data_IF_598221737907
#
_entry.id   IF_598221737907
#
_cell.length_a   1.000
_cell.length_b   1.000
_cell.length_c   1.000
_cell.angle_alpha   90.00
_cell.angle_beta   90.00
_cell.angle_gamma   90.00
#
_symmetry.space_group_name_H-M   'P 1'
#
loop_
_entity.id
_entity.type
_entity.pdbx_description
1 polymer ?
#
# COMPACT_ATOMS: atom_id res chain seq x y z
N UNK A 1 19.57 17.92 13.56
CA UNK A 1 20.19 16.77 14.15
C UNK A 1 19.94 16.77 16.11
N UNK A 2 19.72 15.32 16.21
CA UNK A 2 19.24 15.62 17.95
C UNK A 2 19.72 14.25 18.66
N UNK A 3 20.13 14.30 19.57
CA UNK A 3 21.20 13.34 20.18
C UNK A 3 20.77 13.30 21.65
N UNK A 4 20.61 11.82 22.02
CA UNK A 4 20.10 11.85 23.24
C UNK A 4 21.18 11.03 24.17
N UNK A 5 21.43 11.35 25.26
CA UNK A 5 22.53 9.82 26.39
C UNK A 5 21.18 9.91 27.08
N UNK A 6 20.67 7.95 27.01
CA UNK A 6 19.83 7.44 27.90
C UNK A 6 20.35 6.71 28.87
N UNK A 7 20.19 6.87 30.24
CA UNK A 7 20.37 6.42 30.98
C UNK A 7 18.82 5.70 31.98
N UNK A 8 19.34 4.81 33.13
CA UNK A 8 18.19 4.14 33.81
C UNK A 8 16.99 5.16 34.39
N UNK A 9 17.83 6.61 34.55
CA UNK A 9 16.97 7.48 35.32
C UNK A 9 17.06 8.54 34.78
N UNK A 10 17.95 8.84 33.75
CA UNK A 10 18.33 10.16 33.54
C UNK A 10 18.09 10.53 31.49
N UNK A 11 17.71 11.38 30.95
CA UNK A 11 17.70 11.36 29.63
C UNK A 11 18.02 12.67 29.08
N UNK A 12 19.26 12.88 28.40
CA UNK A 12 19.88 14.30 28.14
C UNK A 12 20.32 14.68 26.83
N UNK A 13 18.84 15.77 26.37
CA UNK A 13 18.97 15.67 24.89
C UNK A 13 20.16 16.88 24.64
N UNK A 14 21.03 16.69 23.84
CA UNK A 14 22.32 17.91 23.38
C UNK A 14 21.48 17.87 21.84
N UNK A 15 22.94 18.94 21.72
CA UNK A 15 22.82 19.10 19.65
C UNK A 15 24.39 18.69 19.48
N UNK A 16 25.52 18.63 20.08
CA UNK A 16 26.40 18.10 19.91
C UNK A 16 26.90 16.76 20.03
N UNK A 17 27.57 16.46 19.16
CA UNK A 17 28.27 15.60 18.90
C UNK A 17 28.73 14.93 19.84
N UNK A 18 28.66 13.67 20.35
CA UNK A 18 28.98 13.56 21.84
C UNK A 18 30.92 12.49 21.96
N UNK A 19 31.38 12.69 22.71
CA UNK A 19 32.54 12.92 22.84
C UNK A 19 33.27 11.74 24.02
N UNK A 20 32.21 11.18 24.95
CA UNK A 20 32.47 10.04 25.04
C UNK A 20 31.26 9.60 25.39
N UNK A 21 31.18 7.84 25.85
CA UNK A 21 30.11 6.84 25.98
C UNK A 21 29.39 7.39 27.47
N UNK A 22 28.27 7.43 27.58
CA UNK A 22 27.97 7.67 29.25
C UNK A 22 28.44 6.55 29.80
N UNK A 23 28.45 6.95 31.26
CA UNK A 23 28.83 5.25 32.02
C UNK A 23 28.28 4.26 32.27
N UNK A 24 26.77 4.54 32.30
CA UNK A 24 26.08 3.63 32.10
C UNK A 24 24.84 3.91 31.55
N UNK A 25 24.28 3.10 29.89
CA UNK A 25 23.72 3.38 29.11
C UNK A 25 23.43 3.67 27.80
N UNK A 26 22.96 4.22 27.13
CA UNK A 26 23.45 4.46 25.72
C UNK A 26 23.36 5.25 24.87
N UNK A 27 23.79 5.95 23.77
CA UNK A 27 23.71 7.09 23.46
C UNK A 27 22.59 6.66 21.80
N UNK A 28 21.45 7.81 21.42
CA UNK A 28 20.87 7.51 19.91
C UNK A 28 21.71 8.97 19.56
N UNK A 29 21.58 9.02 18.53
CA UNK A 29 21.91 9.86 16.97
C UNK A 29 21.27 9.99 16.33
N UNK A 30 20.42 10.72 16.26
CA UNK A 30 19.35 11.03 15.41
C UNK A 30 19.35 12.00 14.53
N UNK A 31 19.26 11.72 13.41
CA UNK A 31 19.94 12.72 12.28
C UNK A 31 18.87 12.74 10.68
N UNK A 32 17.86 14.31 10.34
CA UNK A 32 17.73 13.86 9.14
C UNK A 32 18.84 13.11 7.80
N UNK A 33 17.95 12.79 6.35
CA UNK A 33 19.05 11.91 5.55
C UNK A 33 20.04 13.44 5.14
N UNK A 34 19.69 14.49 4.98
CA UNK A 34 20.32 15.23 4.68
C UNK A 34 21.18 16.18 5.82
N UNK A 35 21.08 15.89 6.91
CA UNK A 35 22.21 15.90 8.31
C UNK A 35 23.37 15.18 8.09
N UNK A 36 22.94 13.88 7.86
CA UNK A 36 23.62 13.01 8.01
C UNK A 36 24.96 12.75 6.99
N UNK A 37 24.29 13.29 5.74
CA UNK A 37 25.30 13.68 4.64
C UNK A 37 26.13 14.58 4.45
N UNK A 38 25.65 15.53 5.20
CA UNK A 38 27.02 16.82 5.50
C UNK A 38 27.65 16.28 6.57
N UNK A 39 27.32 16.03 7.74
CA UNK A 39 27.78 15.22 8.83
C UNK A 39 28.76 13.86 8.72
N UNK A 40 28.64 13.15 7.60
CA UNK A 40 29.04 11.93 7.71
C UNK A 40 30.76 11.66 8.37
N UNK A 41 31.33 12.26 7.63
CA UNK A 41 33.04 12.59 8.10
C UNK A 41 33.02 12.28 9.29
N UNK A 42 32.36 13.22 10.38
CA UNK A 42 32.06 13.66 11.89
C UNK A 42 31.48 12.75 12.68
N UNK A 43 30.25 12.01 11.59
CA UNK A 43 29.81 10.81 12.76
C UNK A 43 30.62 9.68 12.02
N UNK A 44 31.66 9.43 11.46
CA UNK A 44 32.59 8.25 11.47
C UNK A 44 33.70 8.32 12.30
N UNK A 45 33.84 9.63 12.39
CA UNK A 45 34.87 10.49 13.45
C UNK A 45 34.85 9.69 15.12
N UNK A 46 33.59 9.96 15.45
CA UNK A 46 32.91 10.04 16.36
C UNK A 46 32.54 8.24 16.96
N UNK A 47 31.81 7.60 15.91
CA UNK A 47 31.84 5.85 15.89
C UNK A 47 33.37 5.34 16.02
N UNK A 48 33.80 5.68 15.12
CA UNK A 48 35.60 5.54 15.47
C UNK A 48 35.80 5.53 17.18
N UNK A 49 35.55 6.94 17.58
CA UNK A 49 35.54 7.06 19.06
C UNK A 49 35.18 6.19 20.13
N UNK A 50 34.06 6.14 20.30
CA UNK A 50 33.31 5.85 20.87
C UNK A 50 32.59 4.24 20.33
N UNK A 51 32.99 3.50 19.38
CA UNK A 51 32.49 2.19 19.24
C UNK A 51 34.11 1.45 18.80
N UNK A 52 35.24 2.23 18.53
CA UNK A 52 36.56 1.52 17.80
C UNK A 52 36.39 1.10 16.75
N UNK A 53 34.69 1.45 15.93
CA UNK A 53 34.69 0.55 14.22
C UNK A 53 34.32 1.54 14.10
N UNK A 54 33.99 1.64 12.19
CA UNK A 54 33.93 2.31 11.55
C UNK A 54 32.12 1.88 10.49
N UNK A 55 31.47 2.54 10.27
CA UNK A 55 30.90 1.98 8.99
C UNK A 55 31.25 2.04 7.39
N UNK A 56 30.79 0.89 7.34
CA UNK A 56 31.26 0.49 5.50
C UNK A 56 30.80 1.26 4.74
N UNK A 57 31.63 1.98 3.75
CA UNK A 57 30.90 2.54 2.46
C UNK A 57 30.04 2.34 1.82
N UNK A 58 29.62 0.63 2.19
CA UNK A 58 28.49 0.37 1.50
C UNK A 58 27.38 0.85 1.67
N UNK A 59 27.01 0.52 3.71
CA UNK A 59 26.12 0.88 4.24
C UNK A 59 25.94 2.57 4.08
N UNK A 60 26.75 2.90 4.31
CA UNK A 60 26.91 4.31 3.94
C UNK A 60 25.90 4.83 2.79
N UNK A 61 26.29 4.40 1.62
CA UNK A 61 25.08 4.21 0.70
C UNK A 61 23.81 4.08 0.79
N UNK A 62 23.48 2.52 1.55
CA UNK A 62 22.61 2.21 1.95
C UNK A 62 21.72 2.96 2.81
N UNK A 63 22.20 3.58 4.02
CA UNK A 63 21.44 4.50 4.95
C UNK A 63 21.23 6.28 4.21
N UNK A 64 22.35 6.21 2.83
CA UNK A 64 21.48 7.00 2.34
C UNK A 64 20.50 7.46 0.98
N UNK A 65 20.06 6.07 0.51
CA UNK A 65 19.42 5.57 -0.82
C UNK A 65 18.17 5.58 -0.19
N UNK A 66 17.55 6.59 -0.75
CA UNK A 66 16.08 6.81 -0.58
C UNK A 66 15.11 5.50 -1.28
N UNK A 67 15.78 4.76 -2.22
CA UNK A 67 14.85 3.80 -2.96
C UNK A 67 14.68 2.21 -2.32
N UNK A 68 15.83 2.17 -1.43
CA UNK A 68 16.49 1.28 -1.00
C UNK A 68 15.24 0.55 -0.26
N UNK A 69 14.97 -0.74 -0.52
CA UNK A 69 13.66 -1.85 -0.16
C UNK A 69 14.27 -2.15 1.57
N UNK A 70 13.37 -2.34 2.64
CA UNK A 70 13.56 -3.06 3.78
C UNK A 70 14.50 -4.37 3.98
N UNK A 71 15.61 -4.44 4.20
CA UNK A 71 16.66 -5.02 4.48
C UNK A 71 17.39 -5.14 6.02
N UNK A 72 17.73 -6.32 6.48
CA UNK A 72 18.55 -6.11 7.13
C UNK A 72 19.84 -7.18 6.80
N UNK A 73 21.37 -5.98 7.74
CA UNK A 73 22.40 -6.54 7.30
C UNK A 73 23.17 -6.27 8.55
N UNK A 74 24.64 -7.01 8.89
CA UNK A 74 24.85 -7.52 9.97
C UNK A 74 26.68 -7.33 9.69
N UNK A 75 27.52 -6.81 10.56
CA UNK A 75 28.46 -7.18 10.48
C UNK A 75 29.61 -7.51 12.00
N UNK A 76 30.71 -7.74 12.07
CA UNK A 76 31.24 -7.98 13.31
C UNK A 76 30.91 -7.00 14.80
N UNK A 77 31.02 -5.80 13.72
CA UNK A 77 30.74 -4.11 14.96
C UNK A 77 29.60 -3.66 15.03
N UNK A 78 28.43 -4.00 14.43
CA UNK A 78 27.36 -3.37 14.10
C UNK A 78 26.13 -3.90 13.25
N UNK A 79 24.94 -3.64 13.55
CA UNK A 79 23.92 -4.17 12.49
C UNK A 79 23.26 -3.17 12.16
N UNK A 80 22.75 -3.29 10.88
CA UNK A 80 21.80 -2.19 10.11
C UNK A 80 20.87 -2.73 9.70
N UNK A 81 20.36 -1.90 9.78
CA UNK A 81 18.32 -1.98 9.53
C UNK A 81 17.98 -1.38 8.81
N UNK A 82 17.44 -0.95 7.49
CA UNK A 82 16.85 -0.34 6.80
C UNK A 82 15.23 -0.52 7.00
N UNK A 83 13.97 -0.33 7.01
CA UNK A 83 12.92 -0.33 7.44
C UNK A 83 11.92 0.40 6.63
N UNK A 84 11.08 0.61 5.34
CA UNK A 84 9.90 1.17 5.07
C UNK A 84 9.13 1.65 5.59
N UNK A 85 8.71 2.72 6.28
CA UNK A 85 7.56 3.51 6.77
C UNK A 85 6.53 4.09 5.97
N UNK A 86 5.18 4.18 6.02
CA UNK A 86 4.61 5.09 5.37
C UNK A 86 4.95 6.46 5.31
N UNK A 87 5.12 7.18 4.31
CA UNK A 87 5.27 9.15 4.25
C UNK A 87 3.55 9.30 4.80
N UNK A 88 4.04 10.46 5.78
CA UNK A 88 3.29 10.98 6.53
C UNK A 88 2.64 12.22 5.92
N UNK A 89 1.80 12.77 4.69
CA UNK A 89 1.64 13.73 3.43
C UNK A 89 2.15 14.34 2.09
N UNK A 90 1.58 15.41 2.10
CA UNK A 90 2.40 15.99 0.39
C UNK A 90 3.44 16.07 0.40
N UNK A 91 4.27 16.98 2.05
CA UNK A 91 5.40 17.31 2.15
C UNK A 91 6.85 16.68 2.29
N UNK A 92 6.58 15.13 1.93
CA UNK A 92 8.03 14.46 2.24
C UNK A 92 8.52 14.12 0.70
N UNK A 93 8.42 15.61 -0.39
CA UNK A 93 9.12 15.27 -1.63
C UNK A 93 10.36 15.39 -1.37
N UNK A 94 11.43 15.05 -1.48
CA UNK A 94 12.61 14.77 -1.72
C UNK A 94 12.45 16.09 -2.71
N UNK A 95 13.63 17.10 -1.86
CA UNK A 95 14.48 18.41 -2.80
C UNK A 95 15.05 18.07 -3.29
N UNK A 96 15.96 17.57 -3.12
CA UNK A 96 17.85 17.29 -3.75
C UNK A 96 17.46 16.49 -4.72
N UNK A 97 15.73 15.67 -5.44
CA UNK A 97 15.61 15.54 -7.16
C UNK A 97 14.77 16.45 -7.42
N UNK A 98 14.78 17.69 -8.33
CA UNK A 98 14.17 18.63 -8.59
C UNK A 98 12.83 17.74 -10.06
N UNK A 99 12.04 17.26 -10.05
CA UNK A 99 11.39 16.50 -10.81
C UNK A 99 10.59 15.64 -10.65
N UNK A 100 10.81 14.98 -10.08
CA UNK A 100 9.72 13.84 -9.44
C UNK A 100 8.33 14.61 -8.74
N UNK A 101 7.51 14.93 -9.33
CA UNK A 101 6.67 15.03 -9.13
C UNK A 101 5.81 13.21 -8.98
N UNK A 102 5.81 13.61 -7.28
CA UNK A 102 4.58 12.45 -6.80
C UNK A 102 3.43 13.05 -7.11
N UNK A 103 2.37 12.51 -7.64
CA UNK A 103 1.00 12.34 -7.13
C UNK A 103 0.77 14.05 -7.83
N UNK A 104 0.37 13.89 -9.36
CA UNK A 104 -0.62 14.98 -9.74
C UNK A 104 -1.99 14.51 -9.50
N UNK A 105 -2.87 15.30 -8.78
CA UNK A 105 -4.31 15.30 -8.35
C UNK A 105 -4.73 14.98 -9.51
N UNK A 106 -5.24 13.83 -10.16
CA UNK A 106 -6.08 13.26 -10.99
C UNK A 106 -7.15 13.08 -10.46
N UNK A 107 -8.54 14.46 -10.50
CA UNK A 107 -9.67 13.60 -9.50
C UNK A 107 -10.22 12.32 -10.05
N UNK A 108 -10.00 12.12 -10.85
CA UNK A 108 -11.00 10.59 -11.04
C UNK A 108 -9.90 9.10 -10.98
N UNK A 109 -8.90 9.36 -9.75
CA UNK A 109 -7.80 7.86 -9.93
C UNK A 109 -8.51 7.49 -8.15
N UNK A 110 -9.05 6.19 -8.62
CA UNK A 110 -9.40 5.07 -7.46
C UNK A 110 -9.72 5.69 -5.84
N UNK A 111 -9.94 4.86 -4.86
CA UNK A 111 -10.17 5.35 -3.68
C UNK A 111 -9.07 6.46 -3.34
N UNK A 112 -9.31 7.19 -2.55
CA UNK A 112 -8.08 7.98 -1.70
C UNK A 112 -7.03 7.79 -1.14
N UNK A 113 -7.67 7.00 -0.25
CA UNK A 113 -6.68 6.28 0.31
C UNK A 113 -5.30 5.68 -0.40
N UNK A 114 -5.02 5.05 -1.84
CA UNK A 114 -4.87 4.19 -2.23
C UNK A 114 -3.68 5.79 -3.02
N UNK A 115 -4.20 6.95 -3.23
CA UNK A 115 -3.01 7.97 -3.06
C UNK A 115 -1.56 8.52 -2.03
N UNK A 116 -2.69 7.98 -1.02
CA UNK A 116 -1.03 8.12 0.30
C UNK A 116 -0.62 7.06 0.57
N UNK A 117 -0.31 5.87 -0.32
CA UNK A 117 0.53 4.69 0.33
C UNK A 117 1.77 5.39 -1.13
N UNK A 118 2.40 6.28 -0.12
CA UNK A 118 3.67 6.36 -0.51
C UNK A 118 5.01 5.81 0.63
N UNK A 119 6.07 5.42 0.51
CA UNK A 119 6.87 5.14 2.07
C UNK A 119 8.42 5.57 1.68
N UNK A 120 8.35 6.06 2.72
CA UNK A 120 10.13 6.31 2.58
C UNK A 120 10.92 5.26 3.57
N UNK A 121 12.42 5.15 3.27
CA UNK A 121 12.97 3.97 4.09
C UNK A 121 13.58 4.78 5.77
N UNK A 122 13.67 4.79 6.28
CA UNK A 122 14.40 4.57 7.99
C UNK A 122 15.59 3.88 7.95
N UNK A 123 17.38 4.03 8.20
CA UNK A 123 17.78 3.64 8.26
C UNK A 123 18.09 3.11 9.93
N UNK A 124 18.17 2.47 10.60
CA UNK A 124 19.40 2.22 11.81
C UNK A 124 20.74 1.74 11.76
N UNK A 125 21.53 2.00 12.82
CA UNK A 125 23.13 1.87 12.63
C UNK A 125 22.88 1.13 13.93
N UNK A 126 22.92 -0.04 14.64
CA UNK A 126 23.02 -0.33 15.80
C UNK A 126 24.28 -0.70 16.56
N UNK A 127 24.99 0.01 17.44
CA UNK A 127 26.08 -0.61 17.94
C UNK A 127 25.92 -0.92 19.26
N UNK A 128 26.57 -1.87 20.21
CA UNK A 128 26.75 -2.24 21.83
C UNK A 128 25.89 -1.15 22.26
N UNK A 129 26.31 -0.11 22.46
CA UNK A 129 26.25 1.50 23.16
C UNK A 129 25.77 2.20 22.58
N UNK A 130 25.68 2.66 20.89
CA UNK A 130 25.29 3.96 19.95
C UNK A 130 24.36 3.17 19.37
N UNK A 131 23.64 4.08 19.24
CA UNK A 131 22.12 3.85 17.72
C UNK A 131 22.07 4.42 17.23
N UNK A 132 22.63 5.48 16.00
CA UNK A 132 22.39 6.38 14.52
C UNK A 132 21.12 5.65 14.01
N UNK A 133 20.19 6.72 13.87
CA UNK A 133 18.93 6.49 12.95
C UNK A 133 18.74 7.61 12.36
N UNK A 134 18.86 7.11 10.78
CA UNK A 134 18.56 8.41 9.74
C UNK A 134 17.09 8.16 8.68
N UNK A 135 16.72 9.76 9.04
CA UNK A 135 15.33 9.67 8.69
C UNK A 135 14.93 10.91 7.86
N UNK A 136 13.81 10.71 7.06
CA UNK A 136 13.31 11.82 6.03
C UNK A 136 13.35 13.09 6.79
N UNK A 137 13.38 14.41 6.26
CA UNK A 137 13.28 15.59 6.92
C UNK A 137 11.87 15.49 7.90
N UNK A 138 10.76 15.00 7.64
CA UNK A 138 9.37 15.69 8.21
C UNK A 138 9.28 14.27 8.55
N UNK A 139 10.29 13.43 9.12
CA UNK A 139 9.48 12.35 10.35
C UNK A 139 8.94 12.38 11.86
N UNK A 140 7.78 12.19 11.56
CA UNK A 140 6.90 12.71 13.05
C UNK A 140 7.00 11.38 13.83
N UNK A 141 7.48 10.01 13.85
CA UNK A 141 7.96 8.62 14.41
C UNK A 141 8.85 9.45 15.15
N UNK A 142 10.10 10.11 14.35
CA UNK A 142 11.46 10.72 15.37
C UNK A 142 11.37 11.85 16.48
N UNK A 143 10.26 12.59 15.88
CA UNK A 143 9.73 13.70 17.24
C UNK A 143 8.72 12.97 18.18
N UNK A 144 8.03 12.32 17.89
CA UNK A 144 6.67 11.56 18.64
C UNK A 144 8.03 10.33 19.68
N UNK A 145 8.96 10.27 19.22
CA UNK A 145 9.35 9.11 20.15
C UNK A 145 10.55 9.97 21.09
N UNK A 146 11.28 11.27 20.46
CA UNK A 146 11.49 11.92 20.72
C UNK A 146 10.75 12.66 21.97
N UNK A 147 9.80 12.92 21.78
CA UNK A 147 9.00 13.72 22.92
C UNK A 147 8.74 12.78 24.06
N UNK A 148 8.30 11.42 23.68
CA UNK A 148 7.75 10.28 24.44
C UNK A 148 9.08 9.79 25.49
N UNK A 149 10.40 10.08 25.00
CA UNK A 149 11.55 10.08 25.61
C UNK A 149 11.92 11.18 26.73
N UNK A 150 11.42 12.15 26.62
CA UNK A 150 11.87 13.20 27.04
C UNK A 150 10.19 13.43 28.46
N UNK A 151 9.76 12.98 27.72
CA UNK A 151 8.17 13.36 29.01
C UNK A 151 8.38 11.88 30.11
N UNK A 152 9.30 11.02 29.96
CA UNK A 152 9.86 10.00 30.55
C UNK A 152 10.44 10.28 31.55
N UNK A 153 11.17 11.50 31.67
CA UNK A 153 11.73 12.40 32.80
C UNK A 153 11.20 12.71 33.95
N UNK A 154 9.60 12.90 33.92
CA UNK A 154 8.97 13.14 34.66
C UNK A 154 8.52 12.17 35.44
N UNK A 155 8.32 10.42 35.32
CA UNK A 155 8.16 8.83 35.46
C UNK A 155 9.08 8.89 37.25
N UNK A 156 8.41 8.10 38.09
CA UNK A 156 9.18 7.69 38.94
C UNK A 156 9.68 6.37 38.65
N UNK A 157 10.94 6.25 39.01
CA UNK A 157 12.23 5.33 38.44
C UNK A 157 11.73 3.31 37.83
N UNK A 158 10.30 3.33 38.88
CA UNK A 158 9.86 2.20 38.48
C UNK A 158 8.82 2.12 37.19
N UNK A 159 8.40 3.39 37.15
CA UNK A 159 7.70 2.82 35.95
C UNK A 159 8.63 3.74 34.05
N UNK A 160 9.75 4.37 34.71
CA UNK A 160 10.26 4.33 33.58
C UNK A 160 11.07 3.94 33.10
N UNK A 161 11.48 2.55 34.13
CA UNK A 161 12.28 1.17 33.44
C UNK A 161 11.28 0.19 32.61
N UNK A 162 10.03 0.23 33.09
CA UNK A 162 9.16 -0.25 31.93
C UNK A 162 8.68 0.50 30.30
N UNK A 163 9.59 1.81 30.54
CA UNK A 163 8.89 2.65 29.23
C UNK A 163 10.07 3.22 28.32
N UNK A 164 11.30 3.16 28.94
CA UNK A 164 12.29 3.56 27.89
C UNK A 164 13.16 2.34 27.72
N UNK A 165 13.80 2.43 26.52
CA UNK A 165 14.35 1.07 25.86
C UNK A 165 15.71 1.18 26.65
N UNK A 166 16.35 -0.33 26.70
CA UNK A 166 17.06 -0.99 28.00
C UNK A 166 18.16 -0.85 27.09
N UNK A 167 18.56 -1.00 26.01
CA UNK A 167 19.25 -0.53 24.75
C UNK A 167 19.22 -0.12 23.38
N UNK A 168 20.29 0.19 22.94
CA UNK A 168 19.99 0.81 21.46
C UNK A 168 19.27 -0.15 20.38
N UNK A 169 19.18 -1.56 20.83
CA UNK A 169 18.53 -2.92 19.84
C UNK A 169 17.08 -2.50 19.92
N UNK A 170 16.69 -2.59 21.43
CA UNK A 170 15.15 -1.86 21.90
C UNK A 170 14.40 -0.52 21.48
N UNK A 171 15.39 -0.22 21.21
CA UNK A 171 14.83 1.54 20.59
C UNK A 171 14.83 1.33 19.52
N UNK A 172 15.88 0.43 18.59
CA UNK A 172 15.12 0.74 16.87
C UNK A 172 13.76 -0.38 16.76
N UNK A 173 13.71 -1.85 17.84
CA UNK A 173 12.83 -2.20 17.92
C UNK A 173 11.21 -1.91 18.17
N UNK A 174 11.49 -0.47 18.98
CA UNK A 174 10.13 0.31 19.40
C UNK A 174 9.92 1.31 18.32
N UNK A 175 10.57 1.40 17.47
CA UNK A 175 10.53 2.56 16.26
C UNK A 175 9.87 2.00 15.20
N UNK A 176 10.18 0.81 15.62
CA UNK A 176 9.88 -0.10 14.31
C UNK A 176 8.66 -0.39 14.43
N UNK A 177 8.07 -0.62 15.77
CA UNK A 177 6.75 -1.42 15.93
C UNK A 177 6.22 0.09 15.33
N UNK A 178 6.48 1.25 15.90
CA UNK A 178 5.47 2.44 15.64
C UNK A 178 5.48 2.40 14.21
N UNK A 179 6.35 2.01 13.75
CA UNK A 179 6.23 2.11 11.82
C UNK A 179 5.32 1.40 11.55
N UNK A 180 4.78 0.05 12.07
CA UNK A 180 3.95 -1.20 11.98
C UNK A 180 2.85 -0.71 12.31
N UNK A 181 2.45 -0.38 13.03
CA UNK A 181 1.62 0.49 13.87
C UNK A 181 0.90 1.56 13.34
N UNK A 182 1.51 2.29 11.83
CA UNK A 182 1.11 2.58 10.67
C UNK A 182 0.20 2.14 10.27
N UNK A 183 1.14 0.96 9.61
CA UNK A 183 0.79 -0.08 8.62
C UNK A 183 -1.15 -0.76 9.26
N UNK A 184 -1.11 -0.88 10.19
CA UNK A 184 -2.41 -1.70 10.62
C UNK A 184 -3.24 -0.74 10.42
N UNK A 185 -3.11 0.97 10.68
CA UNK A 185 -4.27 1.55 10.85
C UNK A 185 -4.63 1.98 9.34
N UNK A 186 -3.68 2.11 8.33
CA UNK A 186 -3.77 1.89 7.32
C UNK A 186 -4.87 1.11 6.45
N UNK A 187 -4.42 -0.34 7.12
CA UNK A 187 -5.29 -1.38 6.83
C UNK A 187 -6.73 -1.65 6.91
N UNK A 188 -7.01 -0.91 8.15
CA UNK A 188 -8.48 -0.44 8.11
C UNK A 188 -9.28 0.34 7.64
N UNK A 189 -8.87 1.57 6.76
CA UNK A 189 -9.10 2.49 6.16
C UNK A 189 -9.04 1.76 4.70
N UNK A 190 -8.15 1.41 4.07
CA UNK A 190 -8.22 0.29 3.11
C UNK A 190 -9.39 -0.47 2.44
N UNK A 191 -9.61 -1.36 3.92
CA UNK A 191 -10.71 -2.15 3.75
C UNK A 191 -11.90 -1.38 3.55
N UNK A 192 -11.91 -0.27 4.09
CA UNK A 192 -13.52 0.75 4.19
C UNK A 192 -13.65 1.35 2.97
N UNK A 193 -12.48 1.93 2.03
CA UNK A 193 -12.65 2.84 1.06
C UNK A 193 -12.72 1.34 -0.34
N UNK A 194 -12.03 0.61 -0.25
CA UNK A 194 -11.85 -0.66 -1.13
C UNK A 194 -13.68 -1.22 -1.02
N UNK A 195 -14.17 -1.61 0.14
CA UNK A 195 -15.36 -2.34 0.05
C UNK A 195 -16.32 -1.21 -0.72
N UNK A 196 -16.51 0.50 -0.36
CA UNK A 196 -16.96 0.80 -0.97
C UNK A 196 -17.18 1.14 -2.57
N UNK A 197 -15.76 1.16 -2.72
CA UNK A 197 -15.71 1.21 -4.49
C UNK A 197 -16.02 0.24 -5.44
N UNK A 198 -15.66 -1.09 -4.30
CA UNK A 198 -16.33 -2.38 -5.02
C UNK A 198 -17.72 -2.22 -5.24
N UNK A 199 -18.47 -2.27 -4.27
CA UNK A 199 -19.57 -1.71 -4.20
C UNK A 199 -20.32 -0.83 -5.48
N UNK A 200 -19.53 0.35 -5.95
CA UNK A 200 -19.71 1.04 -6.89
C UNK A 200 -19.46 0.55 -8.27
N UNK A 201 -18.53 -0.68 -8.00
CA UNK A 201 -18.30 -1.21 -9.50
C UNK A 201 -18.99 -2.02 -9.82
N UNK A 202 -19.78 -2.61 -8.48
CA UNK A 202 -21.06 -3.97 -8.65
C UNK A 202 -22.47 -3.24 -9.44
N UNK A 203 -22.55 -2.17 -9.55
CA UNK A 203 -23.80 -1.51 -9.42
C UNK A 203 -23.97 -1.12 -10.93
N UNK A 204 -25.16 -2.28 -11.63
CA UNK A 204 -25.55 -1.94 -13.16
C UNK A 204 -25.81 -0.30 -13.50
N UNK A 205 -25.90 0.60 -12.51
CA UNK A 205 -26.33 1.78 -12.96
C UNK A 205 -25.34 2.71 -13.30
N UNK A 206 -24.14 2.13 -12.45
CA UNK A 206 -22.70 2.85 -12.50
C UNK A 206 -21.80 3.13 -14.11
N UNK A 207 -21.93 4.22 -14.61
CA UNK A 207 -20.95 4.10 -16.27
C UNK A 207 -19.67 4.20 -15.30
N UNK A 208 -19.12 3.59 -15.00
CA UNK A 208 -17.55 3.54 -14.41
C UNK A 208 -16.24 2.85 -16.13
N UNK A 209 -16.18 4.14 -16.16
CA UNK A 209 -15.27 4.47 -17.59
C UNK A 209 -13.56 5.02 -17.12
N UNK A 210 -13.33 4.67 -15.65
CA UNK A 210 -12.18 5.00 -15.14
C UNK A 210 -11.38 3.93 -15.02
N UNK A 211 -10.88 3.19 -16.35
CA UNK A 211 -9.83 1.84 -16.14
C UNK A 211 -8.40 2.36 -15.69
N UNK A 212 -7.85 3.68 -15.40
CA UNK A 212 -6.87 3.90 -14.86
C UNK A 212 -6.71 3.61 -13.86
N UNK A 213 -7.99 4.08 -12.79
CA UNK A 213 -8.17 4.24 -11.45
C UNK A 213 -8.28 2.86 -11.19
N UNK A 214 -8.77 1.66 -11.61
CA UNK A 214 -8.33 0.73 -11.17
C UNK A 214 -6.86 -0.42 -11.25
N UNK A 215 -6.11 0.34 -12.89
CA UNK A 215 -5.29 -0.01 -13.18
C UNK A 215 -3.94 0.73 -11.70
N UNK A 216 -4.06 1.51 -11.73
CA UNK A 216 -3.39 2.33 -10.57
C UNK A 216 -3.42 1.68 -9.08
N UNK A 217 -5.18 1.10 -8.73
CA UNK A 217 -5.40 0.70 -7.37
C UNK A 217 -4.73 -0.19 -7.29
N UNK A 218 -4.40 -1.28 -8.38
CA UNK A 218 -4.24 -2.82 -8.93
C UNK A 218 -2.50 -2.68 -8.13
N UNK A 219 -1.46 -1.38 -8.89
CA UNK A 219 -0.34 -1.34 -8.76
C UNK A 219 0.15 -0.75 -7.83
N UNK A 220 -0.52 0.16 -7.12
CA UNK A 220 -0.16 0.93 -5.48
C UNK A 220 -0.38 -0.28 -4.39
N UNK A 221 -1.67 -1.28 -4.86
CA UNK A 221 -1.64 -2.89 -3.41
C UNK A 221 -0.44 -3.73 -3.84
N UNK A 222 -0.19 -3.98 -5.08
CA UNK A 222 0.91 -4.80 -5.44
C UNK A 222 2.30 -4.18 -4.96
N UNK A 223 2.49 -2.65 -4.62
CA UNK A 223 3.49 -2.15 -4.30
C UNK A 223 3.55 -2.37 -2.77
N UNK A 224 2.24 -2.26 -2.25
CA UNK A 224 2.19 -2.38 -0.95
C UNK A 224 3.12 -3.32 -0.20
N UNK A 225 2.07 -4.74 -0.92
CA UNK A 225 2.93 -5.99 -0.45
C UNK A 225 4.22 -6.19 -0.84
N UNK A 226 5.04 -5.64 -1.89
CA UNK A 226 5.93 -5.87 -2.01
C UNK A 226 6.59 -5.23 -0.71
N UNK A 227 6.29 -3.74 -0.41
CA UNK A 227 7.31 -3.82 0.60
C UNK A 227 7.01 -3.95 1.99
N UNK A 228 5.60 -4.81 2.74
CA UNK A 228 5.30 -5.83 3.52
C UNK A 228 6.20 -6.82 3.42
N UNK A 229 6.23 -7.14 2.63
CA UNK A 229 7.06 -8.73 2.25
C UNK A 229 8.67 -8.06 2.32
N UNK A 230 9.00 -7.25 2.11
CA UNK A 230 10.33 -7.17 2.20
C UNK A 230 11.08 -6.62 3.62
N UNK A 231 10.01 -6.06 4.46
CA UNK A 231 9.67 -5.95 5.96
C UNK A 231 9.35 -6.83 6.70
N UNK A 232 9.16 -7.72 6.23
CA UNK A 232 8.87 -9.46 6.93
C UNK A 232 10.25 -9.95 6.45
N UNK A 233 10.78 -9.94 5.79
CA UNK A 233 12.18 -10.65 5.14
C UNK A 233 13.42 -10.26 6.38
N UNK A 234 13.17 -8.99 6.05
CA UNK A 234 14.56 -7.91 6.81
C UNK A 234 13.99 -8.23 8.71
N UNK A 235 13.07 -8.43 9.49
CA UNK A 235 13.08 -8.74 10.48
C UNK A 235 12.59 -10.25 10.75
N UNK A 236 12.60 -11.09 10.04
CA UNK A 236 13.46 -12.72 9.58
C UNK A 236 14.68 -12.84 9.92
N UNK A 237 15.40 -12.05 8.91
CA UNK A 237 16.88 -12.05 9.35
C UNK A 237 17.20 -11.28 10.53
N UNK A 238 17.07 -10.54 11.03
CA UNK A 238 17.45 -9.79 11.94
C UNK A 238 16.98 -11.20 13.01
N UNK A 239 15.64 -11.70 13.39
CA UNK A 239 15.34 -12.83 14.60
C UNK A 239 16.56 -13.81 14.32
N UNK A 240 16.96 -14.24 12.68
CA UNK A 240 18.18 -14.74 12.53
C UNK A 240 19.04 -14.88 13.32
N UNK A 241 19.57 -13.50 13.20
CA UNK A 241 20.75 -13.01 13.81
C UNK A 241 20.66 -13.15 15.26
N UNK A 242 19.84 -12.44 16.04
CA UNK A 242 19.29 -12.41 17.33
C UNK A 242 19.58 -13.81 18.05
N UNK A 243 19.41 -14.57 17.41
CA UNK A 243 19.10 -15.99 17.62
C UNK A 243 20.73 -16.58 17.90
N UNK A 244 21.69 -16.04 16.77
CA UNK A 244 23.02 -16.38 16.71
C UNK A 244 23.69 -15.67 18.03
N UNK A 245 23.37 -15.09 18.63
CA UNK A 245 24.04 -14.11 20.01
C UNK A 245 23.54 -14.46 20.96
N UNK A 246 25.23 -14.95 21.59
CA UNK A 246 25.46 -16.09 23.33
C UNK A 246 24.75 -14.55 24.57
N UNK A 247 24.63 -15.91 25.14
CA UNK A 247 24.56 -14.61 26.62
C UNK A 247 25.81 -14.32 26.96
N UNK A 248 26.73 -14.50 26.22
CA UNK A 248 28.22 -13.93 27.00
C UNK A 248 28.71 -12.63 26.40
N UNK A 249 27.58 -12.46 25.07
CA UNK A 249 27.94 -11.21 23.78
C UNK A 249 26.72 -9.93 24.37
N UNK A 250 25.70 -10.43 25.09
CA UNK A 250 25.15 -9.46 25.91
C UNK A 250 24.91 -9.03 27.15
N UNK A 251 24.97 -8.01 27.86
CA UNK A 251 24.89 -6.94 28.77
C UNK A 251 24.16 -7.43 29.92
N UNK A 252 22.54 -8.28 29.53
CA UNK A 252 22.35 -9.09 30.82
C UNK A 252 20.95 -10.02 29.46
N UNK A 253 21.06 -11.43 30.34
CA UNK A 253 20.06 -12.15 30.04
C UNK A 253 18.81 -11.78 29.57
N UNK A 254 17.77 -11.63 30.55
CA UNK A 254 16.66 -10.73 30.91
C UNK A 254 16.18 -9.71 29.49
N UNK A 255 17.62 -9.22 29.18
CA UNK A 255 17.34 -8.23 28.19
C UNK A 255 17.12 -8.78 26.57
N UNK A 256 18.21 -10.14 26.35
CA UNK A 256 18.18 -10.65 25.37
C UNK A 256 16.85 -11.18 24.98
N UNK A 257 16.32 -11.76 26.07
CA UNK A 257 14.61 -12.41 26.02
C UNK A 257 13.74 -11.71 25.48
N UNK A 258 13.76 -10.47 26.08
CA UNK A 258 13.16 -9.15 25.73
C UNK A 258 13.17 -9.31 24.14
N UNK A 259 14.21 -8.58 23.85
CA UNK A 259 14.15 -8.50 22.18
C UNK A 259 13.75 -9.57 21.17
N UNK A 260 14.16 -10.80 21.65
CA UNK A 260 13.72 -11.79 21.08
C UNK A 260 11.75 -11.99 21.41
N UNK A 261 11.09 -11.35 22.32
CA UNK A 261 9.74 -11.22 22.38
C UNK A 261 9.09 -10.53 21.48
N UNK A 262 9.78 -8.96 21.62
CA UNK A 262 9.62 -7.90 20.89
C UNK A 262 9.78 -8.13 19.55
N UNK A 263 10.78 -8.99 19.12
CA UNK A 263 11.22 -9.40 17.57
C UNK A 263 10.09 -10.05 17.16
N UNK A 264 9.41 -11.16 18.03
CA UNK A 264 8.32 -11.84 17.18
C UNK A 264 7.36 -11.42 17.20
N UNK A 265 6.87 -10.37 18.46
CA UNK A 265 5.45 -9.72 18.59
C UNK A 265 5.55 -8.83 17.27
N UNK A 266 6.74 -8.66 16.61
CA UNK A 266 6.79 -7.24 15.29
C UNK A 266 6.60 -8.12 14.33
N UNK A 267 7.16 -9.51 14.01
CA UNK A 267 7.16 -10.05 13.23
C UNK A 267 5.70 -10.52 12.97
N UNK A 268 4.94 -11.10 13.89
CA UNK A 268 3.38 -11.47 14.15
C UNK A 268 2.63 -10.32 13.35
N UNK A 269 2.82 -8.72 13.77
CA UNK A 269 2.85 -7.51 13.55
C UNK A 269 2.64 -7.75 11.56
N UNK A 270 3.56 -8.07 11.22
CA UNK A 270 3.98 -7.46 9.97
C UNK A 270 3.15 -8.88 9.36
N UNK A 271 3.49 -9.73 9.51
CA UNK A 271 2.12 -10.75 8.90
C UNK A 271 1.25 -10.85 8.77
N UNK A 272 0.52 -10.48 9.49
CA UNK A 272 -0.92 -9.44 9.84
C UNK A 272 -1.30 -8.44 8.79
N UNK A 273 -0.24 -7.81 8.59
CA UNK A 273 -0.67 -6.46 7.34
C UNK A 273 -0.26 -7.56 5.76
N UNK A 274 0.80 -8.01 5.75
CA UNK A 274 0.82 -8.91 4.58
C UNK A 274 0.19 -9.46 4.15
N UNK A 275 -0.52 -10.50 4.79
CA UNK A 275 -1.85 -11.57 4.88
C UNK A 275 -3.19 -10.59 4.31
N UNK A 276 -3.08 -9.14 5.07
CA UNK A 276 -4.65 -8.70 4.47
C UNK A 276 -4.21 -7.95 3.46
N UNK A 277 -2.43 -7.19 3.13
CA UNK A 277 -2.72 -6.71 1.74
C UNK A 277 -3.12 -7.97 0.61
N UNK A 278 -2.77 -8.79 0.81
CA UNK A 278 -2.45 -10.01 -0.43
C UNK A 278 -4.22 -10.24 -0.46
N UNK A 279 -4.84 -10.61 0.56
CA UNK A 279 -6.54 -10.25 0.29
C UNK A 279 -7.18 -9.07 -0.01
N UNK A 280 -6.87 -8.18 0.18
CA UNK A 280 -6.82 -6.65 -0.73
C UNK A 280 -6.75 -6.78 -1.75
N UNK A 281 -5.29 -7.26 -2.33
CA UNK A 281 -5.51 -7.52 -4.22
C UNK A 281 -5.73 -8.54 -4.41
N UNK A 282 -6.14 -9.50 -4.20
CA UNK A 282 -7.19 -10.32 -4.69
C UNK A 282 -7.98 -9.99 -4.89
N UNK A 283 -9.37 -9.49 -3.83
CA UNK A 283 -10.45 -8.98 -3.61
C UNK A 283 -10.48 -7.94 -4.98
N UNK A 284 -9.94 -6.96 -5.16
CA UNK A 284 -9.96 -5.89 -6.42
C UNK A 284 -9.94 -6.80 -7.41
N UNK A 285 -9.08 -7.41 -7.44
CA UNK A 285 -8.78 -8.25 -8.73
C UNK A 285 -10.51 -9.29 -8.96
N UNK A 286 -10.73 -9.80 -8.36
CA UNK A 286 -12.01 -10.08 -8.77
C UNK A 286 -13.21 -9.14 -8.87
N UNK A 287 -13.04 -7.74 -8.01
CA UNK A 287 -13.83 -6.82 -8.62
C UNK A 287 -14.37 -6.41 -9.52
N UNK A 288 -12.52 -6.53 -10.46
CA UNK A 288 -12.06 -6.24 -11.62
C UNK A 288 -13.37 -7.17 -12.56
N UNK A 289 -12.79 -8.31 -12.53
CA UNK A 289 -13.31 -9.32 -13.39
C UNK A 289 -14.84 -9.40 -13.21
N UNK A 290 -15.38 -9.27 -11.64
CA UNK A 290 -16.82 -9.41 -11.85
C UNK A 290 -17.37 -7.75 -12.53
N UNK A 291 -16.73 -6.68 -12.73
CA UNK A 291 -17.48 -5.28 -13.78
C UNK A 291 -16.93 -5.65 -14.79
N UNK A 292 -16.05 -7.08 -16.07
CA UNK A 292 -15.72 -6.77 -17.04
C UNK A 292 -17.22 -7.94 -17.92
N UNK A 293 -17.24 -9.41 -16.54
CA UNK A 293 -18.25 -10.06 -16.63
C UNK A 293 -20.00 -9.66 -17.31
N UNK A 294 -20.34 -8.47 -16.30
CA UNK A 294 -21.25 -7.84 -15.95
C UNK A 294 -21.30 -6.87 -17.68
N UNK A 295 -20.44 -6.06 -17.67
CA UNK A 295 -20.38 -5.04 -19.02
C UNK A 295 -20.53 -5.99 -20.01
N UNK A 296 -19.82 -7.04 -20.24
CA UNK A 296 -20.00 -8.37 -21.23
C UNK A 296 -21.76 -9.07 -21.48
N UNK A 297 -21.82 -8.92 -20.33
CA UNK A 297 -23.77 -9.25 -19.93
C UNK A 297 -24.66 -8.22 -20.62
N UNK A 298 -24.23 -7.16 -19.86
CA UNK A 298 -24.49 -6.27 -20.82
C UNK A 298 -24.50 -5.88 -22.21
N UNK A 299 -23.36 -6.07 -23.01
CA UNK A 299 -23.21 -6.18 -24.60
C UNK A 299 -23.53 -7.04 -24.89
N UNK A 300 -23.84 -8.46 -24.53
CA UNK A 300 -25.04 -9.09 -25.28
C UNK A 300 -26.69 -9.15 -25.21
N UNK A 301 -27.09 -8.20 -23.42
CA UNK A 301 -27.68 -8.20 -24.03
C UNK A 301 -28.15 -7.14 -24.86
N UNK A 302 -27.52 -6.17 -24.95
CA UNK A 302 -27.99 -5.34 -26.44
C UNK A 302 -27.88 -5.63 -27.81
N UNK A 303 -27.02 -6.93 -27.53
CA UNK A 303 -26.65 -7.37 -29.50
C UNK A 303 -28.11 -8.28 -29.36
N UNK A 304 -28.85 -9.13 -28.30
CA UNK A 304 -30.19 -10.14 -27.95
C UNK A 304 -31.20 -9.17 -28.57
N UNK A 305 -31.45 -8.03 -28.30
CA UNK A 305 -32.28 -7.17 -28.15
C UNK A 305 -32.35 -6.59 -29.68
N UNK A 306 -31.08 -6.32 -29.80
CA UNK A 306 -31.03 -5.86 -31.39
C UNK A 306 -31.37 -6.98 -32.58
N UNK A 307 -30.72 -8.50 -32.21
CA UNK A 307 -31.22 -9.57 -33.06
C UNK A 307 -32.38 -9.45 -33.00
N UNK A 308 -32.98 -9.54 -31.97
CA UNK A 308 -34.53 -9.32 -31.98
C UNK A 308 -35.41 -8.47 -33.14
N UNK A 309 -35.29 -7.18 -32.40
CA UNK A 309 -35.53 -6.28 -33.77
C UNK A 309 -35.72 -6.38 -34.77
N UNK A 310 -34.23 -6.94 -35.53
CA UNK A 310 -33.94 -7.27 -36.69
C UNK A 310 -34.53 -8.47 -37.28
N UNK A 311 -34.78 -9.60 -36.39
CA UNK A 311 -35.79 -10.78 -36.75
C UNK A 311 -37.08 -10.51 -37.13
N UNK A 312 -37.31 -9.53 -36.47
CA UNK A 312 -38.89 -8.82 -36.35
C UNK A 312 -39.23 -7.88 -37.84
N UNK A 313 -37.71 -7.09 -38.11
CA UNK A 313 -38.56 -5.98 -39.09
C UNK A 313 -38.15 -6.98 -40.64
N UNK A 314 -37.03 -7.63 -40.55
CA UNK A 314 -36.33 -8.01 -41.77
C UNK A 314 -37.42 -8.75 -42.62
N UNK A 315 -38.29 -9.36 -42.10
CA UNK A 315 -39.74 -9.97 -42.65
C UNK A 315 -40.57 -9.19 -43.11
N UNK A 316 -40.99 -8.18 -42.43
CA UNK A 316 -41.59 -7.13 -42.92
C UNK A 316 -41.22 -6.34 -43.86
N UNK A 317 -40.22 -5.83 -43.69
CA UNK A 317 -39.40 -5.12 -44.69
C UNK A 317 -39.52 -6.40 -46.32
N UNK A 318 -39.58 -7.20 -46.15
CA UNK A 318 -39.50 -8.03 -47.34
C UNK A 318 -40.84 -7.95 -47.72
N UNK A 319 -41.90 -8.00 -47.03
CA UNK A 319 -43.28 -8.02 -47.54
C UNK A 319 -43.32 -6.64 -48.09
N UNK A 320 -43.56 -5.75 -47.55
CA UNK A 320 -43.43 -4.21 -48.07
C UNK A 320 -43.00 -4.18 -48.74
N UNK A 321 -41.61 -4.76 -49.30
CA UNK A 321 -40.72 -4.33 -50.37
C UNK A 321 -41.45 -5.26 -51.77
N UNK A 322 -41.99 -6.09 -51.62
CA UNK A 322 -42.25 -7.28 -52.52
C UNK A 322 -43.35 -6.61 -53.04
N UNK A 323 -44.36 -5.89 -52.09
CA UNK A 323 -45.95 -5.14 -52.48
C UNK A 323 -45.56 -3.77 -52.73
N UNK A 324 -44.50 -3.59 -52.53
CA UNK A 324 -43.92 -2.21 -53.26
C UNK A 324 -43.38 -2.25 -54.47
N UNK A 325 -42.89 -3.49 -55.49
CA UNK A 325 -43.05 -3.49 -56.51
C UNK A 325 -43.74 -2.63 -57.56
N UNK A 326 -43.54 -2.17 -58.60
CA UNK A 326 -44.82 -1.18 -59.50
C UNK A 326 -44.59 -2.77 -60.64
N UNK A 327 -45.60 -4.11 -60.37
CA UNK A 327 -45.67 -4.68 -61.59
C UNK A 327 -47.39 -4.88 -61.45
N UNK A 328 -47.59 -4.58 -62.72
CA UNK A 328 -49.11 -3.98 -63.42
C UNK A 328 -49.50 -4.84 -63.31
N UNK A 329 -49.31 -6.65 -63.39
CA UNK A 329 -50.28 -7.27 -63.59
C UNK A 329 -50.45 -7.92 -62.02
N UNK A 330 -49.80 -7.69 -61.50
CA UNK A 330 -50.05 -8.37 -59.65
C UNK A 330 -51.37 -8.36 -59.47
N UNK A 331 -51.98 -9.84 -59.41
CA UNK A 331 -53.41 -9.94 -58.69
C UNK A 331 -53.95 -9.13 -57.53
N UNK A 332 -52.90 -9.60 -56.71
CA UNK A 332 -52.97 -9.04 -55.28
C UNK A 332 -53.03 -7.40 -54.84
N UNK A 333 -52.64 -7.14 -55.87
CA UNK A 333 -52.45 -5.30 -55.72
C UNK A 333 -53.94 -4.93 -56.25
N UNK A 334 -54.28 -5.41 -56.81
CA UNK A 334 -55.89 -4.85 -57.44
C UNK A 334 -57.47 -5.46 -56.57
N UNK A 335 -57.22 -6.66 -55.93
CA UNK A 335 -58.21 -7.44 -54.96
C UNK A 335 -58.36 -5.78 -53.92
N UNK A 336 -59.77 -6.18 -53.74
CA UNK A 336 -60.92 -4.82 -52.96
C UNK A 336 -60.56 -4.74 -51.67
N UNK A 337 -59.82 -5.73 -51.23
CA UNK A 337 -58.80 -5.88 -49.88
C UNK A 337 -57.78 -6.10 -49.81
N UNK A 338 -57.29 -5.89 -50.57
CA UNK A 338 -55.45 -6.40 -50.75
C UNK A 338 -54.92 -5.92 -49.62
N UNK A 339 -54.50 -4.46 -49.46
CA UNK A 339 -54.25 -3.72 -48.74
C UNK A 339 -54.46 -4.20 -47.32
N UNK A 340 -55.63 -4.44 -46.97
CA UNK A 340 -56.12 -4.66 -45.62
C UNK A 340 -55.43 -6.30 -44.91
N UNK A 341 -55.61 -6.55 -45.96
CA UNK A 341 -54.80 -8.52 -45.77
C UNK A 341 -53.71 -7.75 -46.10
N UNK A 342 -52.50 -7.77 -46.42
CA UNK A 342 -51.58 -7.88 -46.14
C UNK A 342 -51.23 -6.96 -45.10
N UNK A 343 -51.71 -6.23 -44.49
CA UNK A 343 -51.34 -5.36 -43.12
C UNK A 343 -51.67 -6.68 -41.87
N UNK A 344 -52.64 -7.17 -41.95
CA UNK A 344 -53.17 -8.21 -41.02
C UNK A 344 -52.29 -9.47 -41.19
N UNK A 345 -51.83 -9.60 -42.32
CA UNK A 345 -50.46 -10.55 -42.66
C UNK A 345 -49.50 -10.49 -41.87
N UNK A 346 -48.82 -9.42 -42.27
CA UNK A 346 -47.59 -8.36 -41.55
C UNK A 346 -48.12 -8.24 -40.10
N UNK A 347 -49.09 -8.19 -39.44
CA UNK A 347 -49.52 -7.91 -37.89
C UNK A 347 -49.33 -9.14 -36.88
N UNK A 348 -49.81 -10.32 -38.33
CA UNK A 348 -49.71 -11.90 -37.46
C UNK A 348 -48.06 -12.47 -37.49
N UNK A 349 -47.63 -11.76 -38.31
CA UNK A 349 -45.99 -12.22 -38.51
C UNK A 349 -45.24 -11.45 -37.53
N UNK A 350 -45.54 -10.38 -37.17
CA UNK A 350 -45.05 -9.35 -36.32
C UNK A 350 -45.21 -10.29 -34.99
N UNK A 351 -46.54 -10.28 -34.73
CA UNK A 351 -47.03 -10.67 -33.37
C UNK A 351 -46.48 -11.93 -33.09
N UNK A 352 -46.58 -13.52 -34.17
CA UNK A 352 -45.87 -14.54 -34.07
C UNK A 352 -44.14 -14.31 -33.44
N UNK A 353 -43.81 -13.47 -34.62
CA UNK A 353 -42.07 -13.67 -33.73
C UNK A 353 -42.20 -13.07 -32.35
N UNK A 354 -42.42 -11.80 -32.03
CA UNK A 354 -42.38 -11.67 -30.70
C UNK A 354 -42.87 -12.12 -29.26
N UNK A 355 -44.41 -13.34 -29.93
CA UNK A 355 -44.05 -14.36 -28.80
C UNK A 355 -43.11 -15.48 -29.03
N UNK A 356 -42.84 -15.91 -29.72
CA UNK A 356 -41.55 -16.79 -30.04
C UNK A 356 -40.30 -16.13 -29.37
N UNK A 357 -40.33 -14.69 -29.39
CA UNK A 357 -38.84 -14.03 -29.10
C UNK A 357 -39.80 -14.05 -27.78
N UNK A 358 -40.05 -13.77 -26.96
CA UNK A 358 -41.19 -13.84 -25.76
C UNK A 358 -41.01 -14.65 -24.83
N UNK A 359 -41.56 -15.86 -25.34
CA UNK A 359 -41.23 -17.37 -25.07
C UNK A 359 -39.95 -18.28 -24.33
N UNK A 360 -38.81 -17.92 -25.44
CA UNK A 360 -37.60 -18.09 -25.85
C UNK A 360 -36.67 -17.03 -24.70
N UNK A 361 -37.24 -16.10 -23.79
CA UNK A 361 -36.86 -15.21 -22.65
C UNK A 361 -35.71 -14.73 -23.45
N UNK A 362 -36.01 -14.03 -24.47
CA UNK A 362 -34.79 -13.14 -25.45
C UNK A 362 -35.66 -12.02 -24.85
N UNK A 363 -36.86 -11.44 -24.85
CA UNK A 363 -37.30 -9.94 -24.53
C UNK A 363 -37.50 -10.08 -22.89
N UNK A 364 -37.15 -10.70 -22.25
CA UNK A 364 -36.79 -10.37 -20.45
C UNK A 364 -36.06 -10.84 -19.88
N UNK A 365 -34.83 -10.12 -19.68
CA UNK A 365 -34.38 -10.66 -18.71
C UNK A 365 -34.61 -10.36 -17.14
#
# INVERSE_FOLDING_TARGET
>A
MRIFSIHADQIQETEVLPQALPDQGFVWMAFSRREFEILQTQVQEVVGRLCGARIYDLHLQDVLNNQLPSHYDFTADYDLLVFRRLAQGRTETDLSKPGEILHRENAHAGPNILRKIDTSPVAFVVFDRVVISVHPVDCVIRQTFAAKLLSAIHLTPAQAMHRLPSNPADLMLRMVSSVVDGYLNLRRELTRQLDHWQSELLNPKARFNNWSALLNARLTLHYLDEVCEDQRAAITDWIEALNSWSSEDVFHPESLELLKVRSRDLLEHIERVVHHVARLEQSAETAVQMHFNAQSNRTNDIMRTLTVLTAIFLPLNLITGFFGMNFENFPALHADHGLFLTEVFMGVVAAGLAFVFWRKRYLGG
#
